data_IF_887400134465
#
_entry.id   IF_887400134465
#
_cell.length_a   1.000
_cell.length_b   1.000
_cell.length_c   1.000
_cell.angle_alpha   90.00
_cell.angle_beta   90.00
_cell.angle_gamma   90.00
#
_symmetry.space_group_name_H-M   'P 1'
#
loop_
_entity.id
_entity.type
_entity.pdbx_description
1 polymer ?
#
# COMPACT_ATOMS: atom_id res chain seq x y z
N UNK A 1 8.93 9.92 -1.13
CA UNK A 1 8.26 8.83 -2.13
C UNK A 1 9.10 7.97 -2.60
N UNK A 2 9.20 6.51 -2.03
CA UNK A 2 10.24 6.19 -2.60
C UNK A 2 9.40 4.67 -3.50
N UNK A 3 9.76 4.89 -4.50
CA UNK A 3 9.20 3.70 -5.63
C UNK A 3 10.26 2.47 -5.40
N UNK A 4 10.22 1.65 -4.81
CA UNK A 4 10.94 0.45 -4.40
C UNK A 4 10.55 -0.90 -4.01
N UNK A 5 11.60 -1.86 -3.93
CA UNK A 5 11.25 -3.34 -3.48
C UNK A 5 11.86 -3.09 -2.05
N UNK A 6 10.90 -3.93 -1.46
CA UNK A 6 11.45 -3.94 0.45
C UNK A 6 11.62 -5.52 0.96
N UNK A 7 12.78 -6.21 0.75
CA UNK A 7 13.21 -7.01 1.11
C UNK A 7 13.46 -7.25 2.90
N UNK A 8 12.79 -8.29 3.64
CA UNK A 8 12.91 -8.62 4.81
C UNK A 8 13.98 -9.40 4.92
N UNK A 9 15.48 -9.24 5.39
CA UNK A 9 16.24 -9.67 6.12
C UNK A 9 16.63 -9.76 7.79
N UNK A 10 15.63 -11.30 8.08
CA UNK A 10 16.27 -11.77 9.29
C UNK A 10 15.28 -10.88 10.08
N UNK A 11 15.97 -9.93 11.35
CA UNK A 11 15.34 -8.60 11.71
C UNK A 11 15.36 -7.31 11.09
N UNK A 12 16.06 -7.11 9.97
CA UNK A 12 16.14 -6.01 8.91
C UNK A 12 15.42 -5.60 8.35
N UNK A 13 14.50 -4.46 8.09
CA UNK A 13 13.38 -4.70 6.75
C UNK A 13 14.30 -3.68 5.74
N UNK A 14 15.26 -4.03 4.99
CA UNK A 14 15.87 -3.22 3.60
C UNK A 14 14.97 -2.41 2.68
N UNK A 15 15.17 -1.57 2.12
CA UNK A 15 14.86 -0.48 1.03
C UNK A 15 16.15 -0.55 0.18
N UNK A 16 15.64 0.27 -0.90
CA UNK A 16 16.77 0.40 -2.08
C UNK A 16 17.77 1.01 -1.43
N UNK A 17 17.80 2.25 -0.61
CA UNK A 17 18.72 2.75 0.05
C UNK A 17 19.23 2.82 1.73
N UNK A 18 18.40 1.89 2.43
CA UNK A 18 18.85 2.01 3.77
C UNK A 18 18.11 0.76 4.37
N UNK A 19 18.66 -0.07 5.48
CA UNK A 19 17.96 -0.58 6.28
C UNK A 19 17.96 -0.36 7.77
N UNK A 20 16.44 -0.97 8.08
CA UNK A 20 16.28 -0.68 9.41
C UNK A 20 15.88 -1.91 10.08
N UNK A 21 15.94 -1.68 11.67
CA UNK A 21 15.70 -2.51 12.74
C UNK A 21 14.20 -2.66 12.95
N UNK A 22 13.53 -3.97 12.51
CA UNK A 22 12.25 -4.50 12.50
C UNK A 22 11.45 -3.93 14.16
N UNK A 23 12.87 -4.08 15.33
CA UNK A 23 12.24 -3.76 16.38
C UNK A 23 11.19 -2.64 16.39
N UNK A 24 11.58 -1.46 15.64
CA UNK A 24 11.16 -0.68 15.97
C UNK A 24 10.02 0.39 15.25
N UNK A 25 9.29 -0.80 14.93
CA UNK A 25 8.21 -0.92 13.81
C UNK A 25 6.51 -0.71 14.78
N UNK A 26 6.05 0.15 14.79
CA UNK A 26 4.75 0.46 15.71
C UNK A 26 3.50 0.02 15.38
N UNK A 27 3.31 0.02 13.56
CA UNK A 27 2.05 -0.50 12.81
C UNK A 27 2.77 -0.63 11.54
N UNK A 28 1.94 -1.46 11.09
CA UNK A 28 1.93 -1.53 9.60
C UNK A 28 0.35 -1.26 9.02
N UNK A 29 0.21 -0.19 7.99
CA UNK A 29 -0.84 0.09 7.62
C UNK A 29 -1.01 -0.33 5.84
N UNK A 30 -1.47 -1.30 5.44
CA UNK A 30 -2.08 -1.32 3.63
C UNK A 30 -3.21 -0.79 3.63
N UNK A 31 -3.12 0.41 2.51
CA UNK A 31 -4.48 1.30 2.00
C UNK A 31 -4.55 1.32 0.44
N UNK A 32 -5.90 1.59 0.12
CA UNK A 32 -5.92 2.14 -1.45
C UNK A 32 -6.41 3.27 -1.33
N UNK A 33 -5.76 4.04 -1.76
CA UNK A 33 -5.79 5.82 -1.67
C UNK A 33 -6.03 5.91 -2.85
N UNK A 34 -6.08 5.21 -4.09
CA UNK A 34 -6.49 5.68 -5.32
C UNK A 34 -8.28 5.06 -5.53
N UNK A 35 -8.82 4.25 -4.58
CA UNK A 35 -9.99 3.47 -4.38
C UNK A 35 -11.22 4.18 -4.76
N UNK A 36 -11.14 5.46 -3.70
CA UNK A 36 -12.03 6.21 -3.74
C UNK A 36 -12.15 7.23 -5.10
N UNK A 37 -10.89 7.74 -5.52
CA UNK A 37 -11.09 8.54 -6.92
C UNK A 37 -11.68 7.52 -8.07
N UNK A 38 -11.16 6.66 -7.79
CA UNK A 38 -11.42 5.47 -8.63
C UNK A 38 -12.93 5.19 -9.05
N UNK A 39 -13.62 4.86 -7.43
CA UNK A 39 -14.96 4.79 -7.24
C UNK A 39 -15.99 6.08 -7.63
N UNK A 40 -15.53 7.26 -7.59
CA UNK A 40 -16.23 8.47 -8.10
C UNK A 40 -16.10 8.75 -9.64
N UNK A 41 -14.68 8.43 -9.94
CA UNK A 41 -14.64 8.78 -11.29
C UNK A 41 -15.67 7.30 -12.59
N UNK A 42 -15.29 6.32 -11.97
CA UNK A 42 -16.01 5.36 -12.68
C UNK A 42 -18.02 5.35 -12.19
N UNK A 43 -18.09 5.74 -11.35
CA UNK A 43 -19.48 6.13 -10.62
C UNK A 43 -19.88 7.35 -12.05
N UNK A 44 -19.42 8.27 -11.86
CA UNK A 44 -19.75 9.50 -12.51
C UNK A 44 -19.99 8.95 -14.06
N UNK A 45 -19.03 7.88 -14.75
CA UNK A 45 -18.71 7.90 -16.14
C UNK A 45 -20.26 7.08 -16.46
N UNK A 46 -20.11 6.35 -15.08
CA UNK A 46 -21.15 4.85 -15.65
C UNK A 46 -22.48 5.91 -15.54
N UNK A 47 -23.66 6.93 -14.91
CA UNK A 47 -24.13 7.79 -14.45
C UNK A 47 -23.83 8.68 -15.58
N UNK A 48 -23.23 9.07 -15.94
CA UNK A 48 -23.53 10.04 -17.73
C UNK A 48 -23.79 9.09 -18.67
N UNK A 49 -23.06 7.94 -18.71
CA UNK A 49 -23.58 7.11 -20.09
C UNK A 49 -25.11 6.42 -19.85
N UNK A 50 -25.80 6.79 -18.48
CA UNK A 50 -27.04 5.86 -18.18
C UNK A 50 -27.95 7.09 -18.53
N UNK A 51 -28.08 8.51 -18.18
CA UNK A 51 -28.35 9.55 -18.18
C UNK A 51 -28.70 10.27 -19.95
N UNK A 52 -27.77 9.97 -20.81
CA UNK A 52 -27.71 10.25 -21.87
C UNK A 52 -27.47 9.23 -23.24
N UNK A 53 -27.38 8.32 -22.50
CA UNK A 53 -27.35 7.07 -23.42
C UNK A 53 -28.15 7.24 -24.68
N UNK A 54 -29.87 7.66 -25.01
CA UNK A 54 -30.27 7.90 -26.16
C UNK A 54 -29.66 9.47 -27.18
N UNK A 55 -28.59 10.16 -26.35
CA UNK A 55 -27.87 11.33 -27.45
C UNK A 55 -26.42 11.00 -27.79
N UNK A 56 -25.83 9.36 -26.71
CA UNK A 56 -24.41 9.34 -27.16
C UNK A 56 -24.19 8.07 -28.51
N UNK A 57 -23.30 8.44 -29.02
CA UNK A 57 -23.16 7.37 -30.13
C UNK A 57 -22.44 6.34 -29.06
N UNK A 58 -22.52 4.99 -29.63
CA UNK A 58 -21.40 3.83 -29.49
C UNK A 58 -20.58 3.87 -29.02
N UNK A 59 -19.67 4.67 -29.92
CA UNK A 59 -18.25 4.47 -29.56
C UNK A 59 -17.88 5.84 -28.45
N UNK A 60 -18.95 7.02 -27.77
CA UNK A 60 -18.56 7.45 -26.60
C UNK A 60 -18.87 6.18 -25.54
N UNK A 61 -20.05 5.75 -25.77
CA UNK A 61 -20.29 4.64 -24.78
C UNK A 61 -19.14 3.95 -24.31
N UNK A 62 -18.86 2.80 -25.44
CA UNK A 62 -17.36 2.56 -25.33
C UNK A 62 -16.17 3.42 -24.34
N UNK A 63 -16.22 3.97 -24.94
CA UNK A 63 -14.59 5.48 -24.32
C UNK A 63 -15.09 5.24 -23.02
N UNK A 64 -16.54 5.94 -22.41
CA UNK A 64 -17.14 6.13 -21.11
C UNK A 64 -16.43 4.85 -20.28
N UNK A 65 -17.14 3.52 -21.23
CA UNK A 65 -17.13 2.51 -20.17
C UNK A 65 -15.04 2.43 -20.31
N UNK A 66 -14.72 2.40 -20.89
CA UNK A 66 -12.99 1.92 -20.99
C UNK A 66 -12.45 3.55 -20.15
N UNK A 67 -13.04 4.39 -20.14
CA UNK A 67 -12.28 5.18 -18.77
C UNK A 67 -12.56 5.32 -17.74
N UNK A 68 -13.82 5.00 -17.29
CA UNK A 68 -14.48 4.50 -15.87
C UNK A 68 -13.91 3.01 -15.55
N UNK A 69 -13.56 2.05 -16.22
CA UNK A 69 -12.90 0.59 -15.89
C UNK A 69 -11.61 1.15 -15.65
N UNK A 70 -11.30 1.76 -16.79
CA UNK A 70 -9.60 2.17 -16.26
C UNK A 70 -9.42 2.67 -14.73
N UNK A 71 -9.72 3.64 -14.47
CA UNK A 71 -10.13 4.06 -13.45
C UNK A 71 -10.03 3.89 -12.01
N UNK A 72 -11.22 2.34 -12.04
CA UNK A 72 -11.84 1.74 -10.99
C UNK A 72 -10.36 0.63 -11.01
N UNK A 73 -10.00 0.12 -12.19
CA UNK A 73 -9.14 -0.44 -12.32
C UNK A 73 -7.58 -0.05 -11.31
N UNK A 74 -7.28 0.87 -11.69
CA UNK A 74 -6.01 1.97 -11.20
C UNK A 74 -6.55 1.95 -9.70
N UNK A 75 -7.68 2.08 -9.41
CA UNK A 75 -7.81 2.13 -7.78
C UNK A 75 -7.87 1.17 -6.89
N UNK A 76 -7.90 -0.29 -7.69
CA UNK A 76 -8.21 -1.32 -6.87
C UNK A 76 -6.44 -1.78 -6.96
N UNK A 77 -5.88 -1.72 -8.19
CA UNK A 77 -4.73 -2.10 -8.25
C UNK A 77 -3.95 -1.59 -7.20
N UNK A 78 -3.49 0.08 -7.22
CA UNK A 78 -2.84 0.13 -6.58
C UNK A 78 -2.65 0.81 -4.70
N UNK A 79 -1.94 -0.40 -4.47
CA UNK A 79 -1.74 -0.20 -2.91
C UNK A 79 -0.82 0.74 -2.57
N UNK A 80 -0.89 1.62 -0.85
CA UNK A 80 -0.09 1.87 -0.54
C UNK A 80 0.48 1.02 1.26
N UNK A 81 1.86 1.22 1.17
CA UNK A 81 2.24 0.14 2.78
C UNK A 81 2.49 1.33 3.15
N UNK A 82 2.17 1.76 4.46
CA UNK A 82 2.77 2.94 5.63
C UNK A 82 3.02 2.11 6.79
N UNK A 83 4.71 2.41 7.00
CA UNK A 83 5.62 1.91 8.48
C UNK A 83 5.07 2.90 9.08
N UNK A 84 4.47 2.81 10.21
CA UNK A 84 4.40 3.86 11.49
C UNK A 84 5.27 3.60 12.32
N UNK A 85 6.13 4.03 12.84
CA UNK A 85 7.36 3.89 14.07
C UNK A 85 7.68 5.19 14.85
N UNK A 86 7.80 5.45 16.19
CA UNK A 86 8.06 6.36 16.97
C UNK A 86 9.25 6.96 16.43
N UNK A 87 10.42 5.96 16.30
CA UNK A 87 11.67 5.97 15.81
C UNK A 87 11.97 6.62 14.63
N UNK A 88 11.08 6.05 13.85
CA UNK A 88 10.80 6.95 12.39
C UNK A 88 10.39 8.16 12.01
N UNK A 89 10.16 8.86 13.18
CA UNK A 89 9.19 10.12 13.23
C UNK A 89 10.23 11.18 12.55
N UNK A 90 10.03 11.40 11.60
CA UNK A 90 11.11 12.47 10.90
C UNK A 90 12.15 12.29 10.14
N UNK A 91 11.94 10.70 9.35
CA UNK A 91 12.91 10.03 8.63
C UNK A 91 12.25 9.83 7.68
N UNK A 92 13.07 9.77 6.23
CA UNK A 92 12.42 9.80 4.53
C UNK A 92 11.10 8.34 4.41
N UNK A 93 11.51 7.73 5.46
CA UNK A 93 10.90 6.45 5.27
C UNK A 93 9.53 5.85 5.96
N UNK A 94 9.45 6.73 6.51
CA UNK A 94 7.56 7.02 7.34
C UNK A 94 6.51 7.35 5.70
N UNK A 95 7.23 7.35 4.55
CA UNK A 95 6.65 7.98 3.37
C UNK A 95 6.39 6.29 2.55
N UNK A 96 5.24 6.13 2.95
CA UNK A 96 4.31 5.55 1.69
C UNK A 96 5.03 4.84 0.54
N UNK A 97 5.49 3.19 0.85
CA UNK A 97 5.90 2.38 0.02
C UNK A 97 4.87 1.92 -1.15
N UNK A 98 4.71 2.03 -2.39
CA UNK A 98 3.72 2.06 -3.31
C UNK A 98 3.77 0.66 -4.10
N UNK A 99 2.71 0.03 -4.24
CA UNK A 99 2.82 -1.19 -4.86
C UNK A 99 1.46 -1.75 -5.39
N UNK A 100 1.47 -3.08 -5.72
CA UNK A 100 0.19 -3.95 -6.02
C UNK A 100 -0.44 -3.92 -4.89
N UNK A 101 -1.66 -3.95 -4.52
CA UNK A 101 -2.11 -3.83 -3.13
C UNK A 101 -2.43 -5.41 -2.41
N UNK A 102 -2.33 -6.51 -3.36
CA UNK A 102 -2.12 -7.62 -3.33
C UNK A 102 -1.05 -8.34 -2.93
N UNK A 103 0.02 -7.19 -3.25
CA UNK A 103 1.78 -7.94 -2.96
C UNK A 103 1.87 -7.21 -1.68
N UNK A 104 1.44 -6.03 -1.21
CA UNK A 104 1.54 -4.84 -0.19
C UNK A 104 0.73 -6.32 0.79
N UNK A 105 -1.09 -6.72 0.49
CA UNK A 105 -1.39 -7.01 1.28
C UNK A 105 -1.11 -8.58 1.96
N UNK A 106 -0.32 -9.24 1.41
CA UNK A 106 0.49 -10.86 1.14
C UNK A 106 2.20 -10.46 2.24
N UNK A 107 2.91 -9.28 2.03
CA UNK A 107 4.09 -8.88 3.00
C UNK A 107 3.68 -8.14 4.40
N UNK A 108 2.48 -7.86 4.77
CA UNK A 108 1.96 -7.29 5.86
C UNK A 108 1.91 -8.50 6.71
N UNK A 109 1.47 -9.74 6.70
CA UNK A 109 1.73 -10.83 7.76
C UNK A 109 3.36 -11.01 7.81
N UNK A 110 3.93 -11.12 6.61
CA UNK A 110 5.68 -11.91 7.16
C UNK A 110 6.13 -10.01 7.80
N UNK A 111 5.89 -8.77 7.48
CA UNK A 111 6.50 -7.67 8.51
C UNK A 111 5.86 -7.98 9.84
N UNK A 112 4.73 -8.37 10.53
CA UNK A 112 4.09 -8.39 11.54
C UNK A 112 4.98 -9.90 12.27
N UNK A 113 5.09 -10.79 11.35
CA UNK A 113 5.82 -12.04 12.11
C UNK A 113 6.85 -11.47 12.30
N UNK A 114 7.58 -11.14 11.35
CA UNK A 114 9.18 -10.88 11.64
C UNK A 114 9.39 -9.45 12.68
N UNK A 115 8.78 -8.87 12.81
CA UNK A 115 8.88 -7.70 13.97
C UNK A 115 8.62 -8.73 15.48
N UNK A 116 7.72 -9.53 15.63
CA UNK A 116 7.31 -10.34 17.08
C UNK A 116 8.37 -11.12 17.33
N UNK A 117 9.55 -11.93 16.25
CA UNK A 117 10.35 -12.67 16.63
C UNK A 117 11.24 -11.63 16.89
N UNK A 118 11.78 -10.31 15.99
CA UNK A 118 12.87 -9.88 16.60
C UNK A 118 12.94 -8.88 17.92
N UNK A 119 11.32 -8.76 18.35
CA UNK A 119 10.99 -8.26 19.81
C UNK A 119 11.33 -9.29 20.75
N UNK A 120 11.01 -10.83 20.46
CA UNK A 120 11.10 -11.64 21.31
C UNK A 120 12.72 -12.13 21.68
N UNK A 121 13.54 -11.71 20.46
CA UNK A 121 14.60 -11.87 20.43
C UNK A 121 15.39 -11.11 21.56
N UNK A 122 15.15 -9.52 21.08
CA UNK A 122 15.84 -8.48 22.51
C UNK A 122 15.35 -8.50 23.42
N UNK A 123 14.04 -9.43 23.97
CA UNK A 123 13.73 -9.74 25.37
C UNK A 123 14.49 -10.89 25.67
N UNK A 124 14.69 -11.85 25.30
CA UNK A 124 15.42 -12.89 25.57
C UNK A 124 17.30 -12.62 26.32
N UNK A 125 17.47 -11.87 24.95
CA UNK A 125 19.04 -11.41 25.21
C UNK A 125 19.41 -10.34 25.84
N UNK A 126 18.39 -9.53 26.35
CA UNK A 126 18.10 -8.59 27.81
C UNK A 126 18.59 -9.56 29.05
N UNK A 127 17.91 -10.55 29.57
CA UNK A 127 17.42 -11.32 30.26
C UNK A 127 18.66 -12.09 30.42
N UNK A 128 19.57 -12.13 29.56
CA UNK A 128 20.82 -12.88 29.79
C UNK A 128 21.77 -12.21 30.40
N UNK A 129 21.61 -10.73 30.68
CA UNK A 129 22.90 -9.70 30.32
C UNK A 129 22.55 -9.27 32.41
N UNK A 130 21.42 -9.56 32.92
CA UNK A 130 21.22 -9.02 34.18
C UNK A 130 21.41 -10.34 35.19
#
# INVERSE_FOLDING_TARGET
>A
MILGYITITGTSLETHNDSYALASVTAVSARRPFLSSGLMIGGFCTLFGLAFADILYAGELVTLAAVGGLALLGGVMVGRLQLISRDLRGLPIADAVYGTYRHLNRLRPQILNARDFAREKETTSGEVRS
#
